data_IF_382401150398
#
_entry.id   IF_382401150398
#
_cell.length_a   1.000
_cell.length_b   1.000
_cell.length_c   1.000
_cell.angle_alpha   90.00
_cell.angle_beta   90.00
_cell.angle_gamma   90.00
#
_symmetry.space_group_name_H-M   'P 1'
#
loop_
_entity.id
_entity.type
_entity.pdbx_description
1 polymer ?
#
# COMPACT_ATOMS: atom_id res chain seq x y z
N UNK A 1 -50.25 -30.76 -10.48
CA UNK A 1 -49.27 -30.12 -10.43
C UNK A 1 -48.96 -29.27 -9.65
N UNK A 2 -48.11 -28.99 -8.34
CA UNK A 2 -48.43 -28.39 -6.89
C UNK A 2 -48.22 -27.11 -7.19
N UNK A 3 -48.41 -25.99 -6.55
CA UNK A 3 -48.45 -24.47 -6.50
C UNK A 3 -46.79 -24.04 -6.04
N UNK A 4 -45.88 -23.76 -6.51
CA UNK A 4 -44.78 -23.41 -6.07
C UNK A 4 -45.51 -21.69 -5.78
N UNK A 5 -45.92 -21.53 -3.86
CA UNK A 5 -46.41 -20.66 -3.57
C UNK A 5 -45.37 -19.31 -4.12
N UNK A 6 -45.88 -18.35 -4.35
CA UNK A 6 -45.60 -17.24 -4.72
C UNK A 6 -44.57 -16.47 -3.46
N UNK A 7 -43.49 -16.36 -3.45
CA UNK A 7 -42.93 -15.55 -2.78
C UNK A 7 -43.17 -14.44 -1.99
N UNK A 8 -43.59 -13.98 -0.76
CA UNK A 8 -44.13 -12.40 -0.50
C UNK A 8 -42.81 -11.52 -0.45
N UNK A 9 -43.55 -10.58 -1.23
CA UNK A 9 -42.88 -9.46 -1.20
C UNK A 9 -40.96 -8.89 -0.59
N UNK A 10 -41.33 -9.16 0.60
CA UNK A 10 -40.71 -8.88 1.55
C UNK A 10 -39.37 -10.10 1.68
N UNK A 11 -39.81 -11.36 1.33
CA UNK A 11 -39.02 -12.59 1.21
C UNK A 11 -37.59 -12.29 -0.23
N UNK A 12 -38.14 -11.93 -1.34
CA UNK A 12 -37.56 -11.48 -2.54
C UNK A 12 -36.76 -10.66 -2.44
N UNK A 13 -36.90 -9.32 -1.98
CA UNK A 13 -36.10 -8.30 -1.33
C UNK A 13 -35.03 -8.74 -0.41
N UNK A 14 -35.91 -9.33 1.00
CA UNK A 14 -34.56 -9.68 1.58
C UNK A 14 -33.64 -10.99 0.57
N UNK A 15 -34.22 -11.89 -0.17
CA UNK A 15 -33.26 -12.79 -0.96
C UNK A 15 -32.28 -11.76 -1.39
N UNK A 16 -32.79 -11.20 -2.37
CA UNK A 16 -32.10 -9.95 -3.78
C UNK A 16 -31.07 -9.38 -3.18
N UNK A 17 -31.11 -8.46 -1.41
CA UNK A 17 -29.65 -8.12 -0.55
C UNK A 17 -29.27 -8.97 -0.25
N UNK A 18 -29.52 -10.47 0.19
CA UNK A 18 -28.73 -11.62 0.79
C UNK A 18 -28.07 -12.14 -0.85
N UNK A 19 -28.54 -11.93 -1.27
CA UNK A 19 -27.49 -12.33 -3.02
C UNK A 19 -26.63 -11.37 -3.16
N UNK A 20 -26.93 -9.93 -3.24
CA UNK A 20 -25.71 -9.02 -3.88
C UNK A 20 -24.77 -8.71 -2.60
N UNK A 21 -24.82 -9.13 -0.86
CA UNK A 21 -24.18 -8.79 -0.01
C UNK A 21 -23.31 -10.09 -0.43
N UNK A 22 -23.44 -11.40 -0.97
CA UNK A 22 -22.73 -12.34 -1.22
C UNK A 22 -21.99 -11.67 -2.52
N UNK A 23 -22.32 -11.86 -3.48
CA UNK A 23 -21.80 -11.50 -4.55
C UNK A 23 -20.41 -10.74 -4.27
N UNK A 24 -20.85 -8.91 -3.44
CA UNK A 24 -19.79 -8.07 -2.89
C UNK A 24 -18.50 -8.96 -1.84
N UNK A 25 -18.95 -10.04 -1.33
CA UNK A 25 -17.94 -10.08 -0.22
C UNK A 25 -18.01 -11.53 -0.53
N UNK A 26 -17.41 -12.19 -1.87
CA UNK A 26 -17.30 -12.48 -2.69
C UNK A 26 -16.18 -12.15 -3.57
N UNK A 27 -16.36 -10.82 -4.58
CA UNK A 27 -15.54 -10.13 -5.13
C UNK A 27 -14.56 -9.23 -3.87
N UNK A 28 -14.99 -9.08 -3.10
CA UNK A 28 -14.24 -8.22 -1.85
C UNK A 28 -12.68 -9.95 -1.26
N UNK A 29 -13.45 -11.03 -0.89
CA UNK A 29 -12.37 -11.43 -0.74
C UNK A 29 -11.32 -12.42 -1.97
N UNK A 30 -11.72 -12.22 -3.24
CA UNK A 30 -10.83 -12.40 -4.54
C UNK A 30 -9.71 -11.47 -4.44
N UNK A 31 -9.98 -10.45 -4.27
CA UNK A 31 -9.64 -9.07 -4.00
C UNK A 31 -8.80 -9.13 -2.98
N UNK A 32 -8.92 -9.19 -1.59
CA UNK A 32 -8.01 -9.58 -0.71
C UNK A 32 -6.99 -10.76 -1.06
N UNK A 33 -7.35 -11.60 -1.61
CA UNK A 33 -6.27 -12.85 -1.84
C UNK A 33 -5.37 -12.36 -3.18
N UNK A 34 -6.17 -12.15 -3.67
CA UNK A 34 -5.16 -11.58 -4.65
C UNK A 34 -3.81 -10.61 -4.75
N UNK A 35 -4.44 -9.76 -3.51
CA UNK A 35 -3.47 -8.79 -3.20
C UNK A 35 -2.64 -9.47 -2.07
N UNK A 36 -2.94 -10.54 -1.97
CA UNK A 36 -2.21 -10.89 -0.27
C UNK A 36 -0.92 -12.02 -0.98
N UNK A 37 -1.31 -12.79 -2.02
CA UNK A 37 -1.09 -13.75 -2.73
C UNK A 37 -0.27 -13.12 -3.64
N UNK A 38 0.04 -11.68 -4.33
CA UNK A 38 1.03 -11.29 -4.83
C UNK A 38 2.13 -11.01 -4.19
N UNK A 39 1.38 -10.54 -2.94
CA UNK A 39 2.83 -9.08 -1.67
C UNK A 39 3.49 -10.77 -1.20
N UNK A 40 2.67 -11.72 -1.02
CA UNK A 40 3.89 -13.12 -0.73
C UNK A 40 4.59 -13.54 -1.52
N UNK A 41 4.14 -13.92 -2.48
CA UNK A 41 4.91 -14.14 -3.46
C UNK A 41 6.18 -13.36 -4.55
N UNK A 42 5.92 -11.71 -4.03
CA UNK A 42 6.79 -10.70 -4.57
C UNK A 42 7.95 -11.00 -3.34
N UNK A 43 7.64 -11.02 -2.02
CA UNK A 43 8.75 -11.19 -0.47
C UNK A 43 9.42 -12.37 -0.93
N UNK A 44 8.94 -13.58 -1.45
CA UNK A 44 9.83 -14.67 -1.31
C UNK A 44 10.37 -14.62 -2.71
N UNK A 45 9.90 -13.94 -3.50
CA UNK A 45 10.76 -14.26 -5.35
C UNK A 45 12.10 -13.04 -4.74
N UNK A 46 11.98 -11.61 -3.83
CA UNK A 46 12.71 -11.15 -2.95
C UNK A 46 13.97 -11.99 -2.41
N UNK A 47 13.51 -12.70 -1.82
CA UNK A 47 14.09 -13.22 -0.51
C UNK A 47 14.71 -14.41 -1.01
N UNK A 48 13.99 -15.44 -1.73
CA UNK A 48 14.97 -15.95 -2.98
C UNK A 48 16.46 -15.35 -3.98
N UNK A 49 16.02 -14.54 -4.76
CA UNK A 49 16.58 -13.64 -5.20
C UNK A 49 17.88 -13.17 -4.62
N UNK A 50 18.15 -11.88 -3.82
CA UNK A 50 18.19 -11.78 -3.08
C UNK A 50 19.57 -12.72 -2.40
N UNK A 51 19.50 -14.00 -2.23
CA UNK A 51 20.01 -14.95 -1.35
C UNK A 51 20.92 -15.50 -2.48
N UNK A 52 20.35 -15.75 -4.03
CA UNK A 52 21.20 -16.26 -4.68
C UNK A 52 21.81 -15.50 -5.25
N UNK A 53 21.81 -14.14 -5.80
CA UNK A 53 22.55 -12.71 -6.49
C UNK A 53 23.43 -12.54 -5.18
N UNK A 54 23.58 -12.68 -4.01
CA UNK A 54 24.56 -12.75 -2.92
C UNK A 54 25.48 -13.62 -3.16
N UNK A 55 25.06 -14.86 -3.12
CA UNK A 55 25.79 -16.23 -3.45
C UNK A 55 26.95 -15.98 -4.83
N UNK A 56 26.30 -15.45 -5.67
CA UNK A 56 26.76 -15.80 -7.35
C UNK A 56 28.03 -13.93 -7.09
N UNK A 57 27.36 -13.11 -6.40
CA UNK A 57 28.26 -11.67 -6.02
C UNK A 57 29.68 -12.10 -5.41
N UNK A 58 29.44 -12.94 -3.86
CA UNK A 58 30.34 -13.13 -3.59
C UNK A 58 31.55 -14.55 -4.09
N UNK A 59 31.01 -15.02 -5.11
CA UNK A 59 32.07 -15.75 -5.99
C UNK A 59 32.47 -15.30 -7.04
N UNK A 60 31.79 -14.20 -7.25
CA UNK A 60 32.80 -13.23 -8.25
C UNK A 60 33.75 -12.67 -7.67
N UNK A 61 33.36 -11.51 -6.56
CA UNK A 61 34.58 -10.99 -6.04
C UNK A 61 35.34 -11.97 -5.15
N UNK A 62 35.46 -13.15 -4.64
CA UNK A 62 36.35 -13.89 -3.98
C UNK A 62 37.16 -14.32 -5.38
N UNK A 63 36.94 -14.26 -6.70
CA UNK A 63 37.59 -14.83 -8.02
C UNK A 63 38.67 -13.60 -8.37
N UNK A 64 38.05 -12.20 -8.15
CA UNK A 64 38.81 -11.32 -8.43
C UNK A 64 39.62 -10.95 -7.37
N UNK A 65 39.34 -11.27 -5.69
CA UNK A 65 40.75 -11.23 -4.87
C UNK A 65 41.90 -12.19 -4.78
N UNK A 66 41.16 -13.68 -5.39
CA UNK A 66 42.66 -14.34 -5.72
C UNK A 66 43.37 -14.08 -6.45
N UNK A 67 43.21 -12.69 -7.37
CA UNK A 67 44.28 -12.68 -8.71
C UNK A 67 44.70 -11.19 -8.19
N UNK A 68 46.30 -10.78 -8.47
CA UNK A 68 46.59 -9.58 -7.62
C UNK A 68 46.28 -8.78 -8.24
N UNK A 69 45.86 -7.47 -8.60
CA UNK A 69 45.25 -6.47 -9.05
C UNK A 69 45.85 -5.48 -8.49
N UNK A 70 46.35 -4.97 -10.07
CA UNK A 70 47.26 -3.99 -9.99
C UNK A 70 47.09 -2.10 -9.90
N UNK A 71 45.47 -2.34 -9.87
CA UNK A 71 45.05 -1.24 -9.92
C UNK A 71 43.42 -1.02 -10.53
N UNK A 72 42.51 0.23 -10.36
CA UNK A 72 41.15 0.21 -10.56
C UNK A 72 41.07 -0.12 -12.18
N UNK A 73 42.18 0.07 -12.91
CA UNK A 73 41.89 -0.37 -14.51
C UNK A 73 42.64 -1.52 -14.67
N UNK A 74 43.23 -2.48 -13.88
CA UNK A 74 43.28 -3.44 -14.20
C UNK A 74 41.89 -4.49 -13.80
N UNK A 75 41.55 -4.38 -11.95
CA UNK A 75 40.36 -4.75 -11.89
C UNK A 75 39.36 -4.64 -12.81
N UNK A 76 39.12 -3.45 -13.55
CA UNK A 76 37.99 -3.32 -15.04
C UNK A 76 38.45 -4.46 -15.81
N UNK A 77 39.83 -4.59 -16.42
CA UNK A 77 40.18 -5.70 -17.10
C UNK A 77 39.79 -7.06 -16.40
N UNK A 78 40.14 -7.60 -15.80
CA UNK A 78 39.53 -8.57 -14.95
C UNK A 78 38.45 -8.98 -14.68
N UNK A 79 37.52 -8.12 -14.22
CA UNK A 79 36.32 -8.13 -13.96
C UNK A 79 35.30 -8.61 -15.84
N UNK A 80 36.05 -7.99 -16.55
CA UNK A 80 35.58 -8.81 -18.55
C UNK A 80 36.16 -9.64 -18.27
N UNK A 81 36.97 -10.20 -17.63
CA UNK A 81 37.59 -11.89 -18.14
C UNK A 81 37.08 -12.75 -16.96
N UNK A 82 36.18 -12.24 -15.80
CA UNK A 82 35.83 -13.27 -14.80
C UNK A 82 34.29 -13.11 -14.72
N UNK A 83 33.53 -11.52 -14.83
CA UNK A 83 32.55 -12.08 -15.56
C UNK A 83 31.99 -12.62 -16.49
N UNK A 84 31.50 -13.98 -16.98
CA UNK A 84 30.69 -14.60 -17.57
C UNK A 84 29.60 -14.09 -17.72
N UNK A 85 28.92 -14.62 -18.98
CA UNK A 85 27.51 -14.67 -18.91
C UNK A 85 26.53 -15.06 -18.09
N UNK A 86 27.11 -16.14 -17.56
CA UNK A 86 26.23 -17.13 -16.45
C UNK A 86 26.41 -16.30 -15.04
N UNK A 87 27.12 -15.55 -14.98
CA UNK A 87 26.85 -14.77 -13.87
C UNK A 87 25.35 -13.76 -13.43
N UNK A 88 24.97 -12.99 -14.63
CA UNK A 88 24.33 -12.72 -14.67
C UNK A 88 24.32 -10.88 -14.46
N UNK A 89 25.55 -10.54 -14.43
CA UNK A 89 25.75 -9.24 -14.12
C UNK A 89 25.87 -8.42 -15.55
N UNK A 90 25.08 -7.53 -15.38
CA UNK A 90 25.08 -6.35 -16.97
C UNK A 90 26.07 -5.27 -16.81
N UNK A 91 26.29 -4.83 -15.50
CA UNK A 91 27.12 -3.74 -15.70
C UNK A 91 28.29 -3.32 -14.32
N UNK A 92 29.47 -3.15 -14.37
CA UNK A 92 30.23 -2.47 -12.77
C UNK A 92 30.65 -1.27 -12.94
N UNK A 93 30.62 -0.78 -11.56
CA UNK A 93 30.97 0.55 -11.56
C UNK A 93 32.04 0.81 -10.45
N UNK A 94 33.60 1.08 -10.40
CA UNK A 94 34.14 1.05 -9.64
C UNK A 94 34.69 2.24 -8.64
N UNK A 95 34.66 2.62 -6.94
CA UNK A 95 34.78 3.88 -6.70
C UNK A 95 35.59 3.86 -5.81
N UNK A 96 36.15 5.06 -5.61
CA UNK A 96 37.22 5.04 -4.43
C UNK A 96 36.43 6.29 -3.39
N UNK A 97 36.64 5.49 -2.42
CA UNK A 97 36.50 6.99 -0.97
C UNK A 97 37.94 8.32 -1.43
N UNK A 98 37.10 9.50 -1.23
CA UNK A 98 37.58 10.96 -1.24
C UNK A 98 38.19 11.17 -0.03
N UNK A 99 38.85 12.23 0.32
CA UNK A 99 38.98 12.74 1.29
C UNK A 99 38.03 13.14 2.48
N UNK A 100 36.72 13.62 1.89
CA UNK A 100 35.51 13.76 2.46
C UNK A 100 34.67 12.33 2.37
N UNK A 101 34.71 11.86 3.73
CA UNK A 101 33.24 10.80 3.51
C UNK A 101 32.05 10.67 3.04
N UNK A 102 31.28 11.42 2.58
CA UNK A 102 30.37 11.95 2.22
C UNK A 102 30.47 12.10 0.52
N UNK A 103 32.13 11.85 -0.56
CA UNK A 103 31.85 12.14 -1.85
C UNK A 103 32.86 10.56 -2.13
N UNK A 104 32.60 10.12 -3.15
CA UNK A 104 33.14 8.99 -3.83
C UNK A 104 33.50 9.37 -5.09
N UNK A 105 34.60 8.83 -5.67
CA UNK A 105 35.22 9.06 -6.56
C UNK A 105 35.16 7.64 -8.08
N UNK A 106 34.46 7.73 -8.91
CA UNK A 106 34.13 6.80 -10.29
C UNK A 106 35.11 7.04 -10.59
N UNK A 107 35.94 5.79 -10.34
CA UNK A 107 37.54 5.63 -11.15
C UNK A 107 37.34 4.85 -12.63
N UNK A 108 36.30 3.43 -12.92
CA UNK A 108 36.00 3.20 -13.78
C UNK A 108 34.77 2.52 -14.25
N UNK A 109 34.15 2.60 -15.36
CA UNK A 109 33.15 2.02 -16.02
C UNK A 109 32.60 0.65 -16.47
N UNK A 110 32.43 -0.15 -16.64
CA UNK A 110 32.69 -1.38 -17.18
C UNK A 110 31.48 -2.09 -17.42
N UNK A 111 30.88 -2.31 -19.09
CA UNK A 111 30.04 -2.78 -19.51
C UNK A 111 30.16 -4.31 -19.70
N UNK A 112 29.26 -5.41 -19.38
CA UNK A 112 29.84 -6.43 -19.21
C UNK A 112 28.06 -6.80 -20.09
N UNK A 113 27.66 -6.90 -20.02
CA UNK A 113 25.69 -6.34 -21.14
C UNK A 113 25.89 -5.33 -22.03
N UNK A 114 26.18 -5.35 -23.63
CA UNK A 114 25.69 -4.48 -24.17
C UNK A 114 24.65 -4.20 -24.50
N UNK A 115 23.56 -5.02 -24.16
CA UNK A 115 22.48 -4.15 -24.69
C UNK A 115 21.82 -4.29 -22.77
N UNK A 116 22.80 -3.41 -22.28
CA UNK A 116 22.46 -2.61 -20.62
C UNK A 116 22.88 -1.19 -20.65
N UNK A 117 22.74 0.11 -20.27
CA UNK A 117 23.00 0.86 -20.33
C UNK A 117 22.79 1.85 -19.54
N UNK A 118 23.98 1.95 -18.30
CA UNK A 118 23.77 2.99 -16.91
C UNK A 118 23.72 4.17 -17.49
N UNK A 119 22.89 5.10 -17.14
CA UNK A 119 23.15 6.25 -17.00
C UNK A 119 24.61 6.74 -15.81
N UNK A 120 25.29 7.03 -16.22
CA UNK A 120 26.46 7.64 -15.44
C UNK A 120 26.35 8.84 -14.72
N UNK A 121 27.29 8.99 -13.52
CA UNK A 121 26.66 10.68 -13.32
C UNK A 121 27.59 11.35 -13.54
N UNK A 122 26.91 12.68 -13.88
CA UNK A 122 27.82 13.44 -14.59
C UNK A 122 28.59 14.36 -13.94
N UNK A 123 28.66 13.78 -12.62
CA UNK A 123 30.43 14.34 -12.27
C UNK A 123 30.92 12.90 -12.06
N UNK A 124 32.71 13.26 -12.28
CA UNK A 124 33.02 11.76 -11.57
C UNK A 124 33.21 11.34 -10.09
N UNK A 125 33.15 12.75 -8.96
CA UNK A 125 32.81 13.06 -7.86
C UNK A 125 31.13 12.75 -7.76
N UNK A 126 30.35 11.60 -6.94
CA UNK A 126 29.51 11.72 -6.67
C UNK A 126 29.16 11.32 -4.84
N UNK A 127 28.07 12.52 -4.73
CA UNK A 127 27.87 12.58 -3.23
C UNK A 127 26.99 11.34 -2.84
N UNK A 128 27.53 10.95 -1.95
CA UNK A 128 26.31 9.79 -1.37
C UNK A 128 24.88 10.70 -0.45
N UNK A 129 23.64 10.21 -0.73
CA UNK A 129 22.75 11.00 -0.07
C UNK A 129 22.73 10.26 1.35
N UNK A 130 22.87 10.83 2.90
CA UNK A 130 22.81 9.96 4.16
C UNK A 130 21.82 9.56 4.45
N UNK A 131 20.41 9.13 3.12
CA UNK A 131 19.61 8.51 4.05
C UNK A 131 20.14 6.58 3.25
N UNK A 132 20.39 6.96 2.01
CA UNK A 132 20.60 5.52 1.19
C UNK A 132 22.01 4.98 1.80
N UNK A 133 23.37 5.92 1.93
CA UNK A 133 24.59 5.28 2.28
C UNK A 133 25.40 3.97 1.73
N UNK A 134 25.11 3.52 0.57
CA UNK A 134 25.03 2.60 0.28
C UNK A 134 27.00 1.92 0.24
N UNK A 135 27.40 3.20 -0.86
CA UNK A 135 28.67 2.99 -1.11
C UNK A 135 29.60 3.60 0.38
N UNK A 136 29.65 4.07 1.30
CA UNK A 136 29.41 4.49 2.29
C UNK A 136 29.67 2.62 3.44
N UNK A 137 28.71 2.38 3.25
CA UNK A 137 28.34 0.85 4.08
C UNK A 137 29.30 -0.41 3.18
N UNK A 138 29.27 -0.22 1.69
CA UNK A 138 29.78 -0.84 0.85
C UNK A 138 31.46 -0.82 1.16
N UNK A 139 32.36 -0.41 1.91
CA UNK A 139 33.19 -0.31 2.13
C UNK A 139 33.54 -1.24 3.24
N UNK A 140 33.04 -1.38 3.69
CA UNK A 140 32.86 -2.56 5.58
C UNK A 140 32.18 -4.01 4.74
N UNK A 141 31.31 -4.20 3.96
CA UNK A 141 30.32 -5.43 3.66
C UNK A 141 29.46 -5.14 2.63
N UNK A 142 29.32 -6.51 2.03
CA UNK A 142 28.30 -6.30 0.84
C UNK A 142 26.96 -5.83 1.40
N UNK A 143 26.69 -4.50 0.29
CA UNK A 143 25.38 -3.93 0.83
C UNK A 143 24.63 -4.12 -0.53
N UNK A 144 23.11 -4.74 -0.48
CA UNK A 144 22.27 -4.76 -1.69
C UNK A 144 21.44 -3.92 -1.79
N UNK A 145 21.32 -2.93 -2.81
CA UNK A 145 19.85 -1.88 -2.84
C UNK A 145 18.58 -2.86 -3.22
N UNK A 146 17.67 -2.15 -2.04
CA UNK A 146 16.58 -3.49 -1.89
C UNK A 146 15.50 -3.35 -3.07
N UNK A 147 15.68 -1.60 -3.88
CA UNK A 147 15.34 -1.54 -5.01
C UNK A 147 15.90 -2.34 -6.34
N UNK A 148 14.57 -2.71 -6.93
CA UNK A 148 14.38 -3.56 -8.12
C UNK A 148 14.34 -2.50 -9.07
N UNK A 149 15.06 -2.05 -10.40
CA UNK A 149 15.26 -1.05 -11.50
C UNK A 149 14.61 -2.09 -12.64
N UNK A 150 14.35 -1.15 -13.37
CA UNK A 150 13.62 -1.49 -14.65
C UNK A 150 13.47 -0.30 -16.09
N UNK A 151 14.63 -1.02 -17.15
CA UNK A 151 14.48 -0.17 -18.44
C UNK A 151 14.79 -1.48 -19.81
N UNK A 152 13.58 -0.98 -20.40
CA UNK A 152 14.35 -1.46 -21.93
C UNK A 152 14.12 -3.34 -21.84
N UNK A 153 13.29 -3.50 -20.83
CA UNK A 153 12.47 -4.84 -20.46
C UNK A 153 13.80 -5.79 -19.37
N UNK A 154 14.52 -5.29 -19.05
CA UNK A 154 15.45 -5.50 -18.29
C UNK A 154 15.17 -5.09 -17.13
N UNK A 155 15.49 -5.79 -16.02
CA UNK A 155 15.38 -6.05 -14.48
C UNK A 155 16.51 -6.29 -13.42
N UNK A 156 16.84 -5.14 -13.30
CA UNK A 156 18.15 -5.73 -12.33
C UNK A 156 18.16 -5.06 -10.82
N UNK A 157 19.12 -5.12 -9.94
CA UNK A 157 18.97 -4.93 -8.58
C UNK A 157 20.70 -4.43 -8.70
N UNK A 158 21.17 -3.98 -7.67
CA UNK A 158 22.09 -3.13 -7.47
C UNK A 158 22.89 -3.90 -6.34
N UNK A 159 24.44 -4.54 -6.46
CA UNK A 159 25.10 -4.75 -4.89
C UNK A 159 26.43 -4.14 -5.00
N UNK A 160 26.36 -3.72 -4.13
CA UNK A 160 27.59 -2.77 -3.41
C UNK A 160 28.63 -3.75 -2.59
N UNK A 161 29.82 -3.93 -3.19
CA UNK A 161 30.74 -4.64 -2.54
C UNK A 161 31.98 -4.19 -2.15
N UNK A 162 33.00 -4.54 -0.96
CA UNK A 162 34.02 -4.14 -0.90
C UNK A 162 35.35 -4.78 -1.24
N UNK A 163 36.15 -4.37 -2.20
CA UNK A 163 37.36 -4.76 -3.02
C UNK A 163 38.59 -4.27 -2.39
N UNK A 164 39.50 -4.65 -2.04
CA UNK A 164 40.87 -4.25 -1.43
C UNK A 164 41.57 -4.49 -3.09
N UNK A 165 42.33 -3.05 -3.34
CA UNK A 165 43.35 -3.03 -4.35
C UNK A 165 44.53 -2.19 -3.87
N UNK A 166 45.85 -2.85 -3.75
CA UNK A 166 46.75 -2.19 -3.81
C UNK A 166 46.64 -1.44 -1.82
N UNK A 167 46.11 -2.32 -1.31
CA UNK A 167 46.11 -1.77 -0.12
C UNK A 167 45.19 -0.49 0.38
N UNK A 168 44.10 -0.45 -0.49
CA UNK A 168 42.75 0.72 -0.44
C UNK A 168 42.45 -0.29 -0.70
N UNK A 169 40.82 -0.12 -0.03
CA UNK A 169 39.54 -0.38 -0.28
C UNK A 169 38.61 0.84 -1.05
N UNK A 170 38.40 -0.44 -2.50
CA UNK A 170 37.66 0.43 -3.39
C UNK A 170 36.05 -0.48 -3.06
N UNK A 171 35.07 0.59 -3.81
CA UNK A 171 33.76 0.00 -3.57
C UNK A 171 33.42 -0.33 -5.40
N UNK A 172 33.01 -1.77 -5.40
CA UNK A 172 32.48 -2.57 -6.55
C UNK A 172 31.22 -2.11 -6.44
N UNK A 173 30.23 -2.04 -7.43
CA UNK A 173 29.07 -1.88 -7.89
C UNK A 173 28.36 -2.36 -8.52
N UNK A 174 28.16 -3.21 -9.09
CA UNK A 174 27.27 -4.36 -9.76
C UNK A 174 25.88 -4.20 -9.71
N UNK A 175 25.99 -4.53 -11.17
CA UNK A 175 24.28 -3.90 -11.69
C UNK A 175 24.09 -5.48 -12.12
N UNK A 176 23.21 -6.42 -11.40
CA UNK A 176 22.55 -7.67 -11.50
C UNK A 176 21.49 -8.07 -11.99
N UNK A 177 21.33 -8.86 -13.01
CA UNK A 177 20.08 -9.31 -13.90
C UNK A 177 19.45 -10.03 -12.92
N UNK A 178 18.14 -9.66 -12.56
CA UNK A 178 16.89 -10.15 -11.74
C UNK A 178 15.54 -10.81 -13.14
N UNK A 179 16.08 -10.13 -14.44
CA UNK A 179 15.07 -10.70 -15.53
C UNK A 179 14.21 -11.79 -15.41
N UNK A 180 14.82 -12.93 -15.30
CA UNK A 180 14.10 -14.01 -15.05
C UNK A 180 13.19 -14.33 -14.45
N UNK A 181 13.38 -13.96 -12.72
CA UNK A 181 12.84 -13.84 -11.57
C UNK A 181 11.52 -13.08 -11.59
N UNK A 182 11.43 -11.87 -11.88
CA UNK A 182 10.96 -10.74 -12.10
C UNK A 182 9.88 -10.30 -13.58
N UNK A 183 10.74 -10.92 -15.11
CA UNK A 183 9.79 -10.97 -15.91
C UNK A 183 8.71 -11.23 -15.76
N UNK A 184 8.87 -12.71 -15.74
CA UNK A 184 7.78 -13.61 -15.34
C UNK A 184 6.43 -13.31 -14.22
N UNK A 185 7.30 -12.22 -13.31
CA UNK A 185 6.15 -11.96 -12.27
C UNK A 185 5.40 -10.48 -12.71
N UNK A 186 5.86 -10.01 -13.75
CA UNK A 186 5.79 -8.72 -13.98
C UNK A 186 3.98 -9.09 -14.44
N UNK A 187 4.39 -10.27 -15.83
CA UNK A 187 3.49 -10.61 -16.72
C UNK A 187 2.25 -10.91 -15.81
N UNK A 188 2.63 -12.38 -14.43
CA UNK A 188 1.89 -12.53 -13.34
C UNK A 188 0.88 -11.22 -12.99
N UNK A 189 1.34 -10.52 -12.22
CA UNK A 189 1.04 -9.12 -11.75
C UNK A 189 -0.38 -8.45 -12.90
N UNK A 190 0.42 -8.31 -13.60
CA UNK A 190 -0.69 -7.78 -15.06
C UNK A 190 -1.64 -8.38 -15.54
N UNK A 191 -1.77 -10.10 -15.94
CA UNK A 191 -2.57 -11.07 -15.73
C UNK A 191 -3.23 -10.87 -14.23
N UNK A 192 -3.16 -10.94 -13.28
CA UNK A 192 -3.72 -10.86 -11.73
C UNK A 192 -4.52 -9.59 -11.96
N UNK A 193 -4.36 -8.37 -12.26
CA UNK A 193 -4.91 -7.13 -12.27
C UNK A 193 -5.74 -7.30 -13.39
N UNK A 194 -5.91 -7.39 -14.50
CA UNK A 194 -6.76 -7.54 -15.44
C UNK A 194 -8.26 -8.76 -15.06
N UNK A 195 -7.80 -9.87 -14.35
CA UNK A 195 -8.15 -10.29 -13.55
C UNK A 195 -9.29 -10.03 -12.32
N UNK A 196 -8.81 -9.05 -11.61
CA UNK A 196 -9.02 -8.42 -10.71
C UNK A 196 -10.19 -7.20 -11.07
N UNK A 197 -9.84 -6.77 -12.22
CA UNK A 197 -11.12 -5.69 -12.72
C UNK A 197 -11.84 -6.57 -13.05
N UNK A 198 -12.11 -7.75 -14.04
CA UNK A 198 -12.86 -8.66 -14.67
C UNK A 198 -13.83 -8.95 -13.49
N UNK A 199 -13.15 -9.25 -12.63
CA UNK A 199 -13.99 -9.73 -11.13
C UNK A 199 -14.85 -8.61 -10.78
N UNK A 200 -14.31 -7.61 -10.28
CA UNK A 200 -14.93 -6.32 -9.84
C UNK A 200 -15.84 -5.60 -10.56
N UNK A 201 -15.77 -5.89 -12.09
CA UNK A 201 -16.91 -5.24 -12.98
C UNK A 201 -17.87 -6.55 -13.52
N UNK A 202 -17.57 -7.70 -13.15
CA UNK A 202 -18.84 -8.54 -13.40
C UNK A 202 -19.47 -8.18 -11.85
N UNK A 203 -19.04 -8.56 -10.87
CA UNK A 203 -19.64 -7.93 -9.73
C UNK A 203 -20.58 -6.62 -9.88
N UNK A 204 -20.27 -5.83 -9.90
CA UNK A 204 -21.04 -3.98 -10.24
C UNK A 204 -21.70 -4.82 -11.09
N UNK A 205 -21.82 -5.03 -12.28
CA UNK A 205 -23.28 -5.85 -13.48
C UNK A 205 -23.72 -6.72 -12.40
N UNK A 206 -23.83 -7.44 -12.02
CA UNK A 206 -24.72 -8.26 -11.42
C UNK A 206 -25.49 -7.71 -9.88
N UNK A 207 -24.72 -6.66 -9.38
CA UNK A 207 -25.49 -6.27 -8.17
C UNK A 207 -25.95 -5.36 -9.12
N UNK A 208 -25.93 -4.31 -10.14
CA UNK A 208 -26.87 -3.36 -10.86
C UNK A 208 -27.94 -3.97 -11.35
N UNK A 209 -28.01 -5.89 -12.24
CA UNK A 209 -29.01 -6.26 -12.58
C UNK A 209 -29.89 -6.72 -11.35
N UNK A 210 -29.05 -6.89 -10.14
CA UNK A 210 -30.22 -6.92 -8.81
C UNK A 210 -31.09 -5.95 -7.94
N UNK A 211 -30.38 -5.04 -8.14
CA UNK A 211 -30.88 -3.44 -7.60
C UNK A 211 -31.97 -2.95 -8.85
N UNK A 212 -31.76 -3.17 -10.20
CA UNK A 212 -32.68 -3.16 -10.85
C UNK A 212 -34.10 -3.80 -10.99
N UNK A 213 -33.74 -5.18 -10.85
CA UNK A 213 -34.89 -5.94 -10.72
C UNK A 213 -35.31 -5.45 -9.52
N UNK A 214 -35.25 -4.97 -8.55
CA UNK A 214 -35.57 -4.99 -6.96
C UNK A 214 -36.10 -3.51 -7.18
N UNK A 215 -35.93 -3.14 -7.99
CA UNK A 215 -36.62 -1.56 -8.12
C UNK A 215 -37.65 -1.37 -8.99
N UNK A 216 -37.60 -2.40 -9.89
CA UNK A 216 -39.05 -2.40 -11.28
C UNK A 216 -39.68 -4.01 -10.02
N UNK A 217 -39.72 -4.77 -8.99
CA UNK A 217 -40.96 -5.30 -8.33
C UNK A 217 -41.25 -4.16 -7.36
N UNK A 218 -40.33 -3.31 -6.54
CA UNK A 218 -40.92 -2.10 -5.96
C UNK A 218 -42.01 -1.21 -7.16
N UNK A 219 -41.29 -0.95 -7.57
CA UNK A 219 -42.37 0.40 -8.57
C UNK A 219 -43.65 -0.64 -8.59
N UNK A 220 -43.67 -1.71 -9.48
CA UNK A 220 -45.07 -2.49 -9.88
C UNK A 220 -45.79 -2.73 -8.48
N UNK A 221 -45.06 -2.91 -7.18
CA UNK A 221 -46.14 -3.07 -5.86
C UNK A 221 -46.87 -1.57 -5.67
N UNK A 222 -45.95 -0.55 -6.04
CA UNK A 222 -46.23 1.08 -5.61
C UNK A 222 -47.51 1.38 -6.08
N UNK A 223 -47.52 0.70 -7.19
CA UNK A 223 -48.34 1.85 -8.04
C UNK A 223 -49.77 0.62 -7.93
N UNK A 224 -49.62 -0.58 -7.48
CA UNK A 224 -50.92 -1.42 -7.22
C UNK A 224 -51.45 -0.87 -5.65
N UNK A 225 -50.20 -0.30 -4.71
CA UNK A 225 -50.92 -0.16 -3.71
C UNK A 225 -51.87 0.96 -3.82
N UNK A 226 -50.93 2.18 -4.08
CA UNK A 226 -51.68 3.81 -4.32
C UNK A 226 -53.11 3.34 -5.15
N UNK A 227 -53.02 2.98 -6.30
CA UNK A 227 -54.20 2.70 -6.82
C UNK A 227 -55.48 1.92 -6.04
N UNK A 228 -54.95 0.89 -5.37
CA UNK A 228 -56.12 0.14 -4.25
C UNK A 228 -56.41 1.06 -3.03
N UNK A 229 -55.36 1.87 -2.77
CA UNK A 229 -55.93 3.03 -1.66
C UNK A 229 -56.82 4.25 -1.92
N UNK A 230 -56.59 4.91 -3.92
CA UNK A 230 -57.86 5.58 -4.15
C UNK A 230 -59.10 5.08 -4.62
N UNK A 231 -59.06 3.31 -4.55
CA UNK A 231 -60.33 2.74 -5.15
C UNK A 231 -61.38 2.56 -3.84
N UNK A 232 -60.12 2.05 -2.52
CA UNK A 232 -60.78 2.15 -1.10
C UNK A 232 -61.53 3.58 -0.68
N UNK A 233 -60.37 4.79 -0.93
CA UNK A 233 -61.47 5.80 -0.98
C UNK A 233 -62.97 6.26 -1.60
N UNK A 234 -62.55 5.86 -2.41
CA UNK A 234 -63.70 6.21 -3.88
C UNK A 234 -65.17 5.46 -3.17
N UNK A 235 -64.88 4.00 -2.83
CA UNK A 235 -65.99 3.51 -2.30
C UNK A 235 -66.61 3.79 -0.71
N UNK A 236 -65.48 4.15 -0.19
CA UNK A 236 -65.88 4.66 0.93
C UNK A 236 -66.68 6.02 0.84
N UNK A 237 -66.47 6.65 -0.09
CA UNK A 237 -67.51 8.08 -0.64
C UNK A 237 -68.66 7.24 -1.03
N UNK A 238 -68.79 6.03 -1.55
CA UNK A 238 -70.03 5.75 -2.17
C UNK A 238 -70.18 5.32 -3.14
N UNK A 239 -68.74 5.44 -4.29
CA UNK A 239 -68.85 4.92 -5.38
C UNK A 239 -68.51 3.79 -5.52
N UNK A 240 -69.48 2.79 -5.59
CA UNK A 240 -68.88 1.12 -5.89
C UNK A 240 -69.42 0.73 -7.05
N UNK A 241 -69.03 1.52 -8.21
CA UNK A 241 -68.37 0.95 -9.78
C UNK A 241 -67.51 0.88 -9.92
N UNK A 242 -66.36 0.49 -8.99
CA UNK A 242 -65.23 0.58 -9.22
C UNK A 242 -64.52 -0.85 -9.48
N UNK A 243 -63.52 -1.61 -9.94
CA UNK A 243 -63.12 -2.96 -10.00
C UNK A 243 -61.59 -2.40 -10.28
N UNK A 244 -60.54 -3.84 -9.26
CA UNK A 244 -58.97 -3.74 -9.75
C UNK A 244 -59.04 -4.86 -10.85
N UNK A 245 -58.15 -4.41 -11.56
CA UNK A 245 -58.13 -5.40 -12.52
C UNK A 245 -56.32 -6.59 -12.13
N UNK A 246 -56.98 -8.09 -11.92
CA UNK A 246 -56.02 -9.09 -12.14
C UNK A 246 -54.43 -8.77 -12.59
N UNK A 247 -53.73 -8.77 -11.95
CA UNK A 247 -52.34 -9.43 -12.35
C UNK A 247 -51.92 -10.60 -12.27
N UNK A 248 -50.46 -10.27 -13.08
CA UNK A 248 -49.89 -11.49 -13.20
C UNK A 248 -49.36 -12.55 -12.10
N UNK A 249 -49.28 -12.00 -11.18
CA UNK A 249 -48.58 -12.10 -9.53
C UNK A 249 -49.93 -13.06 -9.09
N UNK A 250 -50.09 -14.17 -8.59
CA UNK A 250 -51.41 -14.99 -7.46
C UNK A 250 -51.70 -14.05 -6.58
N UNK A 251 -50.21 -13.89 -5.98
CA UNK A 251 -51.32 -12.91 -4.42
C UNK A 251 -51.77 -11.64 -4.56
N UNK A 252 -51.18 -11.01 -5.45
CA UNK A 252 -51.51 -9.87 -6.15
C UNK A 252 -53.03 -9.80 -6.14
N UNK A 253 -53.31 -10.49 -7.43
CA UNK A 253 -54.58 -11.33 -8.05
C UNK A 253 -55.69 -11.67 -6.92
N UNK A 254 -55.63 -12.52 -5.85
CA UNK A 254 -56.42 -12.82 -4.69
C UNK A 254 -56.78 -11.73 -4.14
N UNK A 255 -55.68 -10.75 -4.01
CA UNK A 255 -56.17 -9.61 -3.27
C UNK A 255 -57.36 -8.15 -4.06
N UNK A 256 -56.71 -8.40 -5.21
CA UNK A 256 -57.65 -8.19 -6.62
C UNK A 256 -59.21 -8.49 -6.65
N UNK A 257 -59.27 -9.81 -6.35
CA UNK A 257 -60.44 -10.63 -6.33
C UNK A 257 -61.36 -10.28 -5.48
N UNK A 258 -60.41 -10.74 -3.80
CA UNK A 258 -60.52 -10.34 -2.35
C UNK A 258 -61.50 -8.41 -2.40
N UNK A 259 -61.25 -7.75 -3.01
CA UNK A 259 -61.86 -6.14 -3.29
C UNK A 259 -62.85 -6.44 -4.30
N UNK A 260 -62.57 -6.85 -5.06
CA UNK A 260 -63.49 -7.23 -6.18
C UNK A 260 -65.01 -7.49 -5.24
N UNK A 261 -64.57 -8.95 -4.52
CA UNK A 261 -65.84 -9.14 -4.04
C UNK A 261 -66.64 -8.58 -3.36
N UNK A 262 -65.90 -7.81 -2.62
CA UNK A 262 -66.34 -7.27 -1.49
C UNK A 262 -66.74 -5.89 -1.47
N UNK A 263 -66.56 -5.42 -2.61
CA UNK A 263 -67.47 -3.86 -3.20
C UNK A 263 -68.80 -4.91 -3.98
N UNK A 264 -68.71 -6.34 -4.75
CA UNK A 264 -69.74 -6.28 -5.14
C UNK A 264 -70.86 -6.65 -4.24
N UNK A 265 -70.81 -7.27 -2.83
CA UNK A 265 -71.39 -7.87 -1.57
C UNK A 265 -72.25 -6.15 -1.16
N UNK A 266 -70.98 -5.54 -1.53
CA UNK A 266 -71.31 -3.80 -0.77
C UNK A 266 -72.80 -3.02 -1.69
N UNK A 267 -72.17 -3.74 -3.16
CA UNK A 267 -73.21 -2.74 -3.81
C UNK A 267 -74.81 -3.63 -3.83
N UNK A 268 -74.57 -5.06 -3.79
CA UNK A 268 -75.41 -5.84 -3.35
C UNK A 268 -76.92 -5.21 -2.17
N UNK A 269 -75.87 -5.35 -1.01
CA UNK A 269 -76.85 -4.72 0.09
C UNK A 269 -77.36 -3.24 -0.12
N UNK A 270 -76.73 -2.24 -0.99
CA UNK A 270 -76.95 -0.94 -1.24
C UNK A 270 -78.52 -0.82 -1.55
N UNK A 271 -77.94 -2.05 -3.41
CA UNK A 271 -79.75 -2.13 -3.53
C UNK A 271 -80.69 -2.93 -2.89
N UNK A 272 -80.67 -3.25 -2.05
CA UNK A 272 -81.34 -3.98 -1.54
C UNK A 272 -81.85 -2.97 -0.34
N UNK A 273 -81.10 -2.25 0.27
CA UNK A 273 -81.47 -1.24 1.26
C UNK A 273 -82.54 0.54 0.42
N UNK A 274 -82.03 0.43 -0.85
CA UNK A 274 -82.18 1.37 -1.22
C UNK A 274 -83.69 0.38 -1.99
N UNK A 275 -84.23 -0.63 -2.16
CA UNK A 275 -85.63 -1.16 -2.39
C UNK A 275 -86.00 -1.42 -1.26
N UNK A 276 -85.96 -1.34 -0.35
CA UNK A 276 -86.56 -1.61 1.24
C UNK A 276 -87.08 0.04 1.15
N UNK A 277 -85.90 0.79 1.35
CA UNK A 277 -86.47 2.40 1.36
C UNK A 277 -87.40 3.00 0.32
N UNK A 278 -87.78 2.23 -0.59
CA UNK A 278 -88.21 2.73 -1.77
C UNK A 278 -89.92 2.18 -1.47
N UNK A 279 -89.79 0.78 -1.09
CA UNK A 279 -91.11 0.50 -0.65
C UNK A 279 -91.81 0.73 0.62
N UNK A 280 -90.90 1.42 1.65
CA UNK A 280 -91.35 2.31 2.89
C UNK A 280 -91.58 3.71 2.69
N UNK A 281 -91.11 4.56 1.17
CA UNK A 281 -91.74 5.64 0.71
C UNK A 281 -92.88 5.37 0.45
N UNK A 282 -93.81 4.09 -0.28
CA UNK A 282 -94.92 4.33 -1.62
C UNK A 282 -95.79 3.95 -0.30
N UNK A 283 -95.56 4.09 1.05
CA UNK A 283 -96.90 3.62 2.39
C UNK A 283 -96.86 4.54 3.17
N UNK A 284 -96.24 5.75 2.66
CA UNK A 284 -96.34 7.33 3.60
C UNK A 284 -96.60 8.72 2.49
N UNK A 285 -97.84 8.39 1.48
CA UNK A 285 -98.03 10.19 1.83
C UNK A 285 -99.99 10.06 0.85
N UNK A 286 -100.65 10.35 2.00
CA UNK A 286 -101.95 11.14 1.66
C UNK A 286 -102.05 12.49 2.35
N UNK A 287 -102.01 13.77 1.59
CA UNK A 287 -102.33 15.14 1.73
C UNK A 287 -101.52 15.71 2.91
N UNK A 288 -101.11 16.97 2.42
CA UNK A 288 -101.42 18.10 0.94
C UNK A 288 -101.68 19.50 1.51
N UNK A 289 -101.02 20.21 1.20
CA UNK A 289 -101.60 21.43 0.60
C UNK A 289 -101.28 22.24 1.65
N UNK A 290 -100.90 23.55 1.60
CA UNK A 290 -101.16 25.01 0.96
C UNK A 290 -99.54 26.06 0.77
N UNK A 291 -99.40 26.63 -0.42
CA UNK A 291 -98.95 27.92 -1.02
C UNK A 291 -98.09 29.02 -0.42
N UNK A 292 -96.96 29.42 -0.15
CA UNK A 292 -96.85 31.12 -0.45
C UNK A 292 -95.59 31.37 -1.19
N UNK A 293 -95.82 31.81 -2.10
CA UNK A 293 -95.62 32.92 -3.50
C UNK A 293 -93.75 33.93 -2.85
N UNK A 294 -93.25 34.10 -3.97
CA UNK A 294 -93.10 35.07 -3.77
C UNK A 294 -90.93 35.47 -4.60
N UNK A 295 -90.73 35.89 -5.65
CA UNK A 295 -89.73 36.69 -6.35
C UNK A 295 -88.65 36.46 -6.09
N UNK A 296 -87.18 37.17 -6.84
CA UNK A 296 -87.08 37.64 -7.84
C UNK A 296 -85.95 37.84 -7.95
N UNK A 297 -85.17 37.97 -9.18
CA UNK A 297 -84.04 38.20 -9.49
C UNK A 297 -82.17 38.35 -8.62
N UNK A 298 -81.27 37.65 -9.52
CA UNK A 298 -80.24 38.26 -9.86
C UNK A 298 -79.04 39.03 -9.18
N UNK A 299 -78.08 39.17 -8.89
CA UNK A 299 -76.59 39.48 -10.01
C UNK A 299 -75.33 38.60 -9.58
N UNK A 300 -74.30 39.33 -10.76
CA UNK A 300 -73.17 38.90 -10.39
C UNK A 300 -72.41 40.35 -9.55
N UNK A 301 -71.50 40.41 -10.56
CA UNK A 301 -69.94 40.56 -9.30
C UNK A 301 -69.14 41.61 -9.32
N UNK A 302 -68.44 42.06 -7.94
CA UNK A 302 -67.00 42.29 -8.10
C UNK A 302 -66.03 42.44 -7.43
N UNK A 303 -64.35 42.19 -7.73
CA UNK A 303 -63.59 43.12 -7.95
C UNK A 303 -62.96 44.07 -6.76
N UNK A 304 -61.62 44.58 -6.85
CA UNK A 304 -61.10 45.16 -6.28
C UNK A 304 -59.43 44.87 -5.16
N UNK A 305 -58.29 44.90 -5.67
CA UNK A 305 -57.55 45.46 -5.71
C UNK A 305 -56.74 46.60 -5.15
N UNK A 306 -55.43 46.59 -4.57
CA UNK A 306 -54.49 47.86 -4.39
C UNK A 306 -53.91 46.98 -3.11
N UNK A 307 -52.62 47.48 -2.84
CA UNK A 307 -51.47 48.07 -3.24
C UNK A 307 -50.18 47.65 -2.39
N UNK A 308 -49.16 47.54 -2.84
CA UNK A 308 -48.10 48.27 -3.10
C UNK A 308 -46.90 49.14 -1.87
N UNK A 309 -46.06 48.59 -1.86
CA UNK A 309 -44.56 49.34 -1.16
C UNK A 309 -43.47 48.34 -1.35
N UNK A 310 -42.75 48.92 -1.84
CA UNK A 310 -41.92 49.99 -2.39
C UNK A 310 -40.06 50.52 -1.48
N UNK A 311 -39.46 49.82 -2.39
CA UNK A 311 -38.23 50.39 -1.80
C UNK A 311 -36.94 50.65 -0.71
N UNK A 312 -35.95 50.29 -0.60
CA UNK A 312 -34.77 50.28 -1.67
C UNK A 312 -33.51 50.65 -1.13
N UNK A 313 -32.20 50.54 -1.35
CA UNK A 313 -31.51 51.36 -1.83
C UNK A 313 -30.00 50.56 -1.00
N UNK A 314 -28.95 50.01 -2.21
CA UNK A 314 -27.66 50.66 -2.13
C UNK A 314 -26.55 51.18 -1.34
N UNK A 315 -25.28 51.13 -1.07
CA UNK A 315 -24.12 50.68 -2.14
C UNK A 315 -23.03 50.26 -1.69
N UNK A 316 -21.94 49.75 -2.61
CA UNK A 316 -20.27 49.87 -2.78
C UNK A 316 -20.22 50.95 -2.73
N UNK A 317 -18.36 51.73 -2.56
CA UNK A 317 -17.84 50.95 -3.33
C UNK A 317 -15.92 51.36 -2.60
N UNK A 318 -15.09 50.68 -3.70
CA UNK A 318 -13.53 50.10 -3.91
C UNK A 318 -12.87 51.77 -3.05
N UNK A 319 -11.39 51.46 -2.87
CA UNK A 319 -10.29 52.09 -2.60
C UNK A 319 -9.14 51.51 -1.86
N UNK A 320 -8.00 50.59 -2.07
CA UNK A 320 -6.95 51.41 -3.40
C UNK A 320 -5.41 51.88 -2.65
N UNK A 321 -4.29 51.53 -2.97
CA UNK A 321 -2.65 51.75 -2.91
C UNK A 321 -2.36 51.57 -1.42
N UNK A 322 -1.32 51.50 -1.43
CA UNK A 322 0.20 51.41 -2.03
C UNK A 322 1.29 51.67 -0.96
N UNK A 323 2.09 51.15 -1.77
CA UNK A 323 3.71 51.49 -1.06
C UNK A 323 4.43 50.72 0.31
N UNK A 324 5.47 50.54 0.27
CA UNK A 324 6.89 51.25 0.95
C UNK A 324 7.60 50.47 1.80
N UNK A 325 9.04 49.23 0.94
CA UNK A 325 10.12 49.12 1.37
C UNK A 325 11.02 50.15 2.08
N UNK A 326 11.97 49.97 3.19
CA UNK A 326 12.83 50.72 3.14
C UNK A 326 14.36 50.18 3.98
N UNK A 327 15.55 50.04 3.33
CA UNK A 327 16.39 48.80 3.67
C UNK A 327 17.41 50.48 4.43
N UNK A 328 18.22 50.13 5.06
CA UNK A 328 19.71 51.11 5.82
C UNK A 328 20.05 49.85 6.77
N UNK A 329 21.24 49.71 7.59
CA UNK A 329 22.44 50.06 7.03
C UNK A 329 23.41 49.63 7.46
N UNK A 330 24.61 49.26 6.64
CA UNK A 330 25.55 48.38 7.17
C UNK A 330 26.88 49.55 8.19
N UNK A 331 27.43 48.67 9.22
CA UNK A 331 28.69 49.14 9.72
C UNK A 331 29.40 48.32 10.88
N UNK A 332 30.29 48.26 10.99
CA UNK A 332 31.85 48.28 10.02
C UNK A 332 33.06 47.20 10.32
N UNK A 333 34.05 47.28 9.28
CA UNK A 333 34.89 45.97 9.54
C UNK A 333 35.62 46.25 10.90
N UNK A 334 36.21 45.22 11.16
CA UNK A 334 37.35 44.87 12.57
C UNK A 334 38.09 44.43 12.44
N UNK A 335 39.25 44.75 11.54
CA UNK A 335 40.59 43.64 11.53
C UNK A 335 40.73 42.43 12.10
N UNK A 336 41.23 41.66 10.98
CA UNK A 336 42.12 40.33 10.89
C UNK A 336 42.77 40.40 12.70
N UNK A 337 42.98 39.22 13.41
CA UNK A 337 43.03 39.04 14.39
C UNK A 337 43.55 37.43 14.29
N UNK A 338 44.79 36.71 13.90
CA UNK A 338 45.05 35.16 13.52
C UNK A 338 44.80 35.09 14.98
N UNK A 339 43.86 34.23 15.03
CA UNK A 339 43.68 33.17 16.54
C UNK A 339 43.68 31.74 16.22
N UNK A 340 45.00 31.47 16.87
CA UNK A 340 45.32 30.14 16.42
C UNK A 340 44.11 28.98 16.43
N UNK A 341 44.42 28.25 15.92
CA UNK A 341 43.07 27.43 15.70
C UNK A 341 42.42 26.70 17.00
N UNK A 342 41.30 26.55 16.81
CA UNK A 342 40.54 26.76 18.24
C UNK A 342 39.99 24.69 18.48
N UNK A 343 40.55 24.72 19.08
CA UNK A 343 40.45 23.02 19.72
C UNK A 343 39.14 22.29 18.48
N UNK A 344 39.90 21.40 17.15
CA UNK A 344 38.94 20.68 16.96
C UNK A 344 37.80 19.96 17.14
N UNK A 345 36.66 20.48 17.21
CA UNK A 345 35.54 20.34 17.82
C UNK A 345 35.53 18.66 17.84
N UNK A 346 35.38 17.51 18.50
CA UNK A 346 34.93 16.60 18.44
C UNK A 346 34.22 15.87 17.31
N UNK A 347 35.12 15.84 15.92
CA UNK A 347 34.50 14.93 15.21
C UNK A 347 33.72 13.59 15.36
N UNK A 348 32.45 13.97 14.90
CA UNK A 348 32.04 12.22 15.31
C UNK A 348 33.09 10.90 14.41
N UNK A 349 32.98 9.75 15.30
CA UNK A 349 33.89 9.08 14.94
C UNK A 349 33.31 8.38 13.08
N UNK A 350 33.58 8.28 11.95
CA UNK A 350 33.12 8.16 10.72
C UNK A 350 32.92 7.29 10.47
N UNK A 351 33.06 5.96 11.36
CA UNK A 351 32.94 4.55 11.42
C UNK A 351 31.72 4.35 12.76
N UNK A 352 31.31 5.14 13.47
CA UNK A 352 29.72 5.57 14.19
C UNK A 352 29.03 4.58 14.52
N UNK A 353 28.53 4.83 12.92
CA UNK A 353 27.28 4.39 12.29
C UNK A 353 27.22 3.09 11.68
N UNK A 354 28.73 2.19 11.04
CA UNK A 354 29.30 1.17 10.63
C UNK A 354 28.95 0.77 12.18
N UNK A 355 29.72 1.03 12.77
CA UNK A 355 30.23 -0.01 14.29
C UNK A 355 28.69 0.11 14.64
N UNK A 356 27.57 0.93 14.86
CA UNK A 356 26.26 0.45 15.09
C UNK A 356 25.88 -0.57 14.34
N UNK A 357 25.71 -0.99 13.42
CA UNK A 357 25.22 -1.57 13.10
C UNK A 357 25.47 -2.99 12.68
N UNK A 358 26.95 -3.41 12.83
CA UNK A 358 27.56 -4.41 13.24
C UNK A 358 27.30 -4.85 14.63
N UNK A 359 26.77 -4.17 15.12
CA UNK A 359 26.28 -4.38 16.78
C UNK A 359 24.59 -5.05 16.62
N UNK A 360 23.74 -4.20 15.85
CA UNK A 360 22.67 -4.60 15.58
C UNK A 360 22.58 -6.04 14.27
N UNK A 361 23.90 -6.22 13.41
CA UNK A 361 23.90 -7.80 13.14
C UNK A 361 23.59 -8.69 13.85
N UNK A 362 24.82 -8.17 15.14
CA UNK A 362 24.88 -9.20 16.02
C UNK A 362 23.45 -9.89 16.96
N UNK A 363 22.22 -8.48 17.68
CA UNK A 363 21.40 -8.69 17.97
C UNK A 363 20.34 -9.31 17.02
N UNK A 364 20.17 -9.01 15.95
CA UNK A 364 19.63 -10.18 14.65
C UNK A 364 19.68 -11.97 14.81
N UNK A 365 21.29 -12.15 15.31
CA UNK A 365 22.02 -13.15 15.03
C UNK A 365 22.42 -13.60 13.83
N UNK A 366 22.20 -12.21 12.98
CA UNK A 366 22.90 -12.42 11.73
C UNK A 366 24.67 -12.23 11.93
N UNK A 367 25.26 -13.47 12.17
CA UNK A 367 26.86 -13.89 13.28
C UNK A 367 27.67 -13.14 11.85
N UNK A 368 27.73 -13.91 10.77
CA UNK A 368 28.61 -14.03 9.80
C UNK A 368 28.70 -12.69 9.22
N UNK A 369 27.63 -11.66 9.00
CA UNK A 369 27.40 -10.70 8.12
C UNK A 369 28.03 -9.56 9.50
N UNK A 370 27.98 -9.75 10.80
CA UNK A 370 28.75 -9.04 11.63
C UNK A 370 29.79 -9.51 12.11
N UNK A 371 30.92 -10.59 11.29
CA UNK A 371 32.05 -10.81 11.30
C UNK A 371 32.86 -9.68 10.41
N UNK A 372 31.93 -10.13 8.96
CA UNK A 372 32.58 -8.85 7.90
C UNK A 372 32.40 -7.56 8.64
N UNK A 373 31.18 -6.90 8.89
CA UNK A 373 31.47 -5.51 9.29
C UNK A 373 32.94 -5.33 10.33
N UNK A 374 33.22 -5.86 11.57
CA UNK A 374 34.16 -5.71 12.22
C UNK A 374 35.43 -6.37 11.84
N UNK A 375 35.82 -6.82 10.94
CA UNK A 375 36.64 -7.80 10.24
C UNK A 375 37.55 -6.06 9.26
N UNK A 376 36.28 -5.60 8.89
CA UNK A 376 36.23 -4.64 7.53
C UNK A 376 36.67 -3.33 8.51
N UNK A 377 35.83 -3.09 9.75
CA UNK A 377 36.31 -2.01 10.84
C UNK A 377 37.75 -2.20 11.20
N UNK A 378 38.21 -3.21 11.61
CA UNK A 378 39.53 -3.28 11.99
C UNK A 378 40.76 -3.06 11.47
N UNK A 379 40.49 -3.08 10.19
CA UNK A 379 41.32 -2.38 8.80
C UNK A 379 41.21 -1.05 8.76
N UNK A 380 39.74 -0.60 8.60
CA UNK A 380 40.12 0.85 9.09
C UNK A 380 40.39 1.95 10.44
N UNK A 381 40.24 0.77 11.49
CA UNK A 381 40.57 1.38 12.84
C UNK A 381 41.06 0.21 13.66
N UNK A 382 42.84 -0.13 13.22
CA UNK A 382 43.30 -1.03 14.05
C UNK A 382 43.31 -1.45 15.55
N UNK A 383 43.54 -0.02 16.32
CA UNK A 383 43.14 -0.30 17.23
C UNK A 383 41.95 0.15 17.85
N UNK A 384 40.80 -0.11 17.03
CA UNK A 384 39.60 0.37 18.06
C UNK A 384 39.02 -0.95 19.10
N UNK A 385 39.02 -0.15 20.36
CA UNK A 385 38.60 -1.85 20.96
C UNK A 385 37.24 -1.90 20.85
N UNK A 386 36.05 -1.14 20.39
CA UNK A 386 35.34 -2.11 20.00
C UNK A 386 34.57 -2.97 19.31
N UNK A 387 35.97 -2.71 18.00
CA UNK A 387 35.79 -3.38 17.15
C UNK A 387 35.90 -4.71 17.21
N UNK A 388 37.30 -4.84 17.95
CA UNK A 388 38.38 -5.98 18.31
C UNK A 388 37.19 -6.89 19.56
N UNK A 389 36.75 -6.05 20.42
CA UNK A 389 36.17 -6.74 21.32
C UNK A 389 34.51 -7.69 20.74
N UNK A 390 34.32 -6.66 19.56
CA UNK A 390 32.79 -7.61 18.86
C UNK A 390 33.06 -8.27 17.78
N UNK A 391 34.02 -8.30 17.29
CA UNK A 391 34.86 -9.38 16.49
C UNK A 391 34.92 -10.83 17.39
N UNK A 392 35.34 -10.51 18.40
CA UNK A 392 35.68 -11.86 19.47
C UNK A 392 34.08 -12.18 19.77
N UNK A 393 33.51 -11.71 19.99
CA UNK A 393 31.85 -11.87 20.39
C UNK A 393 31.27 -12.56 19.14
N UNK A 394 31.55 -11.75 18.19
CA UNK A 394 31.06 -13.08 17.03
C UNK A 394 31.73 -14.10 16.70
N UNK A 395 33.17 -14.35 16.66
CA UNK A 395 33.54 -15.33 16.39
C UNK A 395 32.55 -16.41 17.41
N UNK A 396 33.05 -16.34 18.46
CA UNK A 396 32.55 -17.06 19.86
C UNK A 396 31.28 -17.56 19.79
N UNK A 397 30.11 -16.83 19.10
CA UNK A 397 28.82 -17.22 18.60
C UNK A 397 28.91 -18.01 17.30
N UNK A 398 30.00 -17.74 16.09
CA UNK A 398 30.57 -18.85 15.33
C UNK A 398 30.97 -20.32 15.56
N UNK A 399 31.23 -20.75 17.07
CA UNK A 399 32.38 -20.93 17.14
C UNK A 399 33.25 -21.23 17.24
N UNK A 400 34.24 -19.99 16.58
CA UNK A 400 35.44 -20.18 16.07
C UNK A 400 36.58 -19.65 17.44
N UNK A 401 36.36 -20.32 18.50
CA UNK A 401 36.65 -20.36 19.77
C UNK A 401 38.39 -19.97 19.66
N UNK A 402 39.09 -20.40 18.86
CA UNK A 402 40.92 -19.65 18.36
C UNK A 402 40.53 -18.22 18.16
N UNK A 403 40.03 -17.59 16.82
CA UNK A 403 40.17 -16.58 16.37
C UNK A 403 39.23 -15.54 17.57
N UNK A 404 38.18 -15.91 18.07
CA UNK A 404 37.31 -14.95 19.19
C UNK A 404 38.46 -14.65 20.17
N UNK A 405 39.38 -15.70 20.65
CA UNK A 405 40.29 -15.30 21.89
C UNK A 405 41.53 -14.51 21.37
N UNK A 406 41.85 -14.65 20.22
CA UNK A 406 43.21 -13.41 19.56
C UNK A 406 42.24 -12.48 19.20
N UNK A 407 41.05 -11.90 19.70
CA UNK A 407 40.36 -10.80 19.01
C UNK A 407 40.20 -10.35 20.31
N UNK A 408 39.60 -10.85 21.52
CA UNK A 408 39.84 -10.86 22.36
C UNK A 408 40.78 -10.55 23.52
N UNK A 409 42.07 -11.16 22.97
CA UNK A 409 43.36 -10.28 23.61
C UNK A 409 44.15 -8.94 23.05
N UNK A 410 43.75 -8.75 22.02
CA UNK A 410 43.95 -7.53 21.22
C UNK A 410 43.06 -6.64 21.89
N UNK A 411 42.00 -6.64 21.89
CA UNK A 411 41.08 -5.46 22.47
C UNK A 411 41.43 -5.05 24.13
N UNK A 412 42.14 -6.48 24.77
CA UNK A 412 42.87 -6.29 26.09
C UNK A 412 44.20 -5.66 26.16
N UNK A 413 45.32 -5.46 24.71
CA UNK A 413 46.11 -4.82 24.52
C UNK A 413 45.71 -3.35 24.49
N UNK A 414 44.64 -2.93 23.67
CA UNK A 414 43.65 -1.33 23.83
C UNK A 414 43.25 -0.88 25.07
N UNK A 415 42.53 -2.15 25.93
CA UNK A 415 41.66 -1.63 27.22
C UNK A 415 42.33 -2.74 28.11
N UNK A 416 43.10 -2.42 28.89
CA UNK A 416 43.79 -3.46 29.79
C UNK A 416 42.76 -3.94 30.73
N UNK A 417 42.39 -2.95 31.84
CA UNK A 417 41.03 -3.20 32.61
C UNK A 417 39.85 -3.37 32.39
N UNK A 418 39.79 -3.93 30.77
CA UNK A 418 37.65 -3.66 30.96
C UNK A 418 37.95 -5.09 31.36
N UNK A 419 37.33 -5.48 32.08
CA UNK A 419 36.48 -6.75 32.96
C UNK A 419 36.01 -7.47 32.31
N UNK A 420 34.42 -6.96 31.23
CA UNK A 420 33.89 -7.55 30.41
C UNK A 420 34.49 -8.76 29.35
N UNK A 421 35.85 -8.39 28.72
CA UNK A 421 36.96 -8.84 27.71
C UNK A 421 37.54 -9.72 28.55
N UNK A 422 37.99 -9.72 29.35
CA UNK A 422 38.41 -10.98 30.20
C UNK A 422 37.73 -11.75 30.32
N UNK A 423 36.19 -11.42 30.99
CA UNK A 423 35.45 -12.73 31.60
C UNK A 423 34.95 -13.63 29.80
N UNK A 424 34.93 -12.68 29.05
CA UNK A 424 35.00 -13.63 27.45
C UNK A 424 35.90 -14.27 27.04
N UNK A 425 37.00 -13.61 27.23
CA UNK A 425 38.24 -14.36 26.77
C UNK A 425 38.46 -15.47 27.94
N UNK A 426 38.19 -15.68 29.07
CA UNK A 426 38.24 -16.64 30.30
C UNK A 426 37.06 -17.94 29.73
N UNK A 427 35.61 -17.43 28.82
CA UNK A 427 34.43 -18.50 28.68
C UNK A 427 35.25 -19.34 27.45
N UNK A 428 35.76 -18.02 26.33
CA UNK A 428 36.53 -19.08 24.91
C UNK A 428 37.32 -20.17 24.85
N UNK A 429 38.37 -19.25 25.98
CA UNK A 429 39.40 -20.33 26.52
C UNK A 429 39.15 -21.85 26.63
N UNK A 430 38.06 -21.72 27.81
CA UNK A 430 37.15 -23.23 28.51
C UNK A 430 36.35 -23.97 27.29
N UNK A 431 35.88 -23.60 26.20
CA UNK A 431 34.91 -23.62 25.30
C UNK A 431 36.56 -24.47 24.37
N UNK A 432 37.21 -24.28 23.95
CA UNK A 432 38.52 -24.02 22.79
C UNK A 432 39.17 -25.25 23.58
N UNK A 433 39.48 -25.60 24.99
CA UNK A 433 40.30 -26.67 25.56
C UNK A 433 39.10 -28.27 26.01
N UNK A 434 37.89 -27.80 25.64
CA UNK A 434 36.93 -28.91 26.06
C UNK A 434 37.04 -29.69 24.54
N UNK A 435 36.39 -28.73 22.92
CA UNK A 435 36.70 -29.48 21.93
C UNK A 435 38.19 -30.04 21.43
N UNK A 436 39.33 -29.40 21.63
CA UNK A 436 40.47 -30.21 22.01
C UNK A 436 40.84 -31.78 22.40
N UNK A 437 39.83 -31.58 23.58
CA UNK A 437 39.64 -32.69 24.11
C UNK A 437 38.97 -34.11 23.78
N UNK A 438 37.83 -33.93 23.09
CA UNK A 438 36.99 -34.77 22.29
C UNK A 438 37.69 -35.47 21.60
N UNK A 439 38.65 -34.52 20.27
CA UNK A 439 39.24 -35.49 19.43
C UNK A 439 40.52 -36.40 19.91
N UNK A 440 40.85 -36.11 20.71
CA UNK A 440 41.86 -37.30 21.03
C UNK A 440 41.54 -38.46 21.75
N UNK A 441 40.48 -39.17 21.66
CA UNK A 441 40.20 -40.34 21.94
C UNK A 441 39.09 -40.83 21.09
N UNK A 442 39.79 -41.30 19.23
CA UNK A 442 39.77 -42.51 18.41
C UNK A 442 41.34 -42.72 18.51
N UNK A 443 41.44 -43.88 19.60
CA UNK A 443 42.88 -45.05 19.20
C UNK A 443 42.41 -45.87 19.39
#
# INVERSE_FOLDING_TARGET
>A
MTGIGGFSLRVTIVLAALFLAAVLALALGFNFIAVESARTLRETLRSGSDALQRERTVLLVERLKADPVGGARDLAAKLRVHARADTGILHALIYARTPDDNFFELLESVSLNPGFRVQLPESRIVQEEKEMNFLRRALVSAVTDPETRRADGLYWQTVYTPIPVLGKIHVLQLFVSVTGQYGNFAEYTEHSDTARALVAGLAALIALLLAGAGWLLAHNYSILVRGLSSHMDRAAKGDLSISLRPTSDTELASLALSFNTLIGEMRGLKETRDREQATEETGSDTAGSTNGTGESSQDAPARTAGDANRAGISAAPAGETDTAEKPGEPEPNTREQVASPAPEEPHPDPYDEIFKHGVALLKEQRTADAIDIFRALIVMTPSGFGSLFNLGVAYARAREYALSASMFRRSLEVQPDHETARQYLAKVERFGAGEDRHDGHTG
#
